data_IF_722953365169
#
_entry.id   IF_722953365169
#
_cell.length_a   1.000
_cell.length_b   1.000
_cell.length_c   1.000
_cell.angle_alpha   90.00
_cell.angle_beta   90.00
_cell.angle_gamma   90.00
#
_symmetry.space_group_name_H-M   'P 1'
#
loop_
_entity.id
_entity.type
_entity.pdbx_description
1 polymer ?
#
# COMPACT_ATOMS: atom_id res chain seq x y z
N UNK A 1 -50.58 52.27 -17.66
CA UNK A 1 -50.58 52.08 -15.95
C UNK A 1 -50.03 50.46 -16.16
N UNK A 2 -48.69 50.08 -16.29
CA UNK A 2 -47.82 49.07 -16.18
C UNK A 2 -47.28 48.90 -14.74
N UNK A 3 -47.50 47.61 -13.89
CA UNK A 3 -47.04 47.02 -12.63
C UNK A 3 -45.47 46.85 -12.92
N UNK A 4 -44.51 46.98 -12.42
CA UNK A 4 -43.44 46.24 -12.36
C UNK A 4 -43.48 45.24 -11.40
N UNK A 5 -43.29 44.15 -11.84
CA UNK A 5 -43.46 42.34 -10.83
C UNK A 5 -42.21 42.42 -10.13
N UNK A 6 -42.28 42.92 -8.97
CA UNK A 6 -40.89 42.74 -8.44
C UNK A 6 -40.68 40.67 -8.16
N UNK A 7 -39.71 40.56 -8.74
CA UNK A 7 -39.40 39.57 -8.80
C UNK A 7 -38.35 38.79 -7.55
N UNK A 8 -39.07 37.61 -6.91
CA UNK A 8 -38.71 37.77 -5.63
C UNK A 8 -37.29 36.85 -5.66
N UNK A 9 -36.18 37.47 -4.52
CA UNK A 9 -35.14 37.09 -3.83
C UNK A 9 -35.22 35.34 -4.02
N UNK A 10 -34.09 34.56 -4.64
CA UNK A 10 -33.99 33.62 -4.95
C UNK A 10 -32.84 33.09 -3.47
N UNK A 11 -33.47 32.22 -2.74
CA UNK A 11 -33.60 32.15 -1.60
C UNK A 11 -31.83 30.54 -2.00
N UNK A 12 -32.06 30.29 -2.55
CA UNK A 12 -31.38 29.24 -3.69
C UNK A 12 -29.38 29.59 -3.29
N UNK A 13 -29.05 31.05 -2.90
CA UNK A 13 -27.53 31.04 -3.25
C UNK A 13 -26.95 30.95 -1.54
N UNK A 14 -26.48 30.01 -1.36
CA UNK A 14 -25.75 29.82 0.29
C UNK A 14 -24.65 31.11 0.47
N UNK A 15 -25.67 31.36 1.21
CA UNK A 15 -25.25 32.69 2.11
C UNK A 15 -23.54 32.29 2.75
N UNK A 16 -22.67 32.69 1.94
CA UNK A 16 -20.97 32.50 2.30
C UNK A 16 -21.10 33.21 3.48
N UNK A 17 -20.97 32.95 4.56
CA UNK A 17 -21.01 33.79 5.91
C UNK A 17 -19.65 34.36 6.25
N UNK A 18 -18.99 35.57 6.02
CA UNK A 18 -18.07 36.33 6.23
C UNK A 18 -17.34 35.75 7.41
N UNK A 19 -16.07 35.58 6.56
CA UNK A 19 -15.05 34.87 7.23
C UNK A 19 -14.84 35.22 8.87
N UNK A 20 -14.76 35.32 10.06
CA UNK A 20 -14.35 35.75 11.01
C UNK A 20 -12.80 36.28 10.78
N UNK A 21 -12.29 37.05 11.13
CA UNK A 21 -11.07 37.73 10.93
C UNK A 21 -10.23 37.12 12.21
N UNK A 22 -10.05 35.65 12.23
CA UNK A 22 -9.57 34.78 13.51
C UNK A 22 -8.26 35.01 13.13
N UNK A 23 -7.72 36.13 14.23
CA UNK A 23 -5.99 36.47 13.98
C UNK A 23 -5.29 34.83 14.71
N UNK A 24 -5.14 34.29 14.15
CA UNK A 24 -4.46 33.23 14.83
C UNK A 24 -2.83 33.42 14.46
N UNK A 25 -1.63 33.40 15.48
CA UNK A 25 -0.59 33.68 14.88
C UNK A 25 -0.75 32.31 13.84
N UNK A 26 -0.42 32.29 13.06
CA UNK A 26 0.64 31.12 12.44
C UNK A 26 1.83 30.71 12.38
N UNK A 27 2.41 30.62 13.95
CA UNK A 27 3.29 29.89 14.09
C UNK A 27 4.24 28.67 13.43
N UNK A 28 5.18 29.65 12.57
CA UNK A 28 5.86 29.17 11.12
C UNK A 28 6.13 27.39 11.66
N UNK A 29 5.43 26.92 12.04
CA UNK A 29 5.13 25.24 12.65
C UNK A 29 6.83 24.53 11.67
N UNK A 30 6.61 24.63 9.92
CA UNK A 30 7.11 24.23 9.43
C UNK A 30 8.54 24.52 9.56
N UNK A 31 9.37 25.63 9.66
CA UNK A 31 10.50 26.36 10.29
C UNK A 31 11.25 25.27 11.08
N UNK A 32 10.28 25.50 12.54
CA UNK A 32 10.95 24.79 13.86
C UNK A 32 10.60 23.21 13.45
N UNK A 33 9.64 22.40 12.68
CA UNK A 33 9.81 21.10 12.40
C UNK A 33 10.67 20.60 11.50
N UNK A 34 11.73 21.61 10.65
CA UNK A 34 12.52 21.08 10.02
C UNK A 34 13.96 21.22 10.70
N UNK A 35 14.15 22.39 11.65
CA UNK A 35 15.14 22.66 12.50
C UNK A 35 15.53 21.12 13.18
N UNK A 36 14.07 20.85 14.12
CA UNK A 36 14.22 19.56 15.04
C UNK A 36 14.23 18.25 14.25
N UNK A 37 14.10 17.84 12.92
CA UNK A 37 14.31 16.44 12.24
C UNK A 37 15.95 17.24 11.75
N UNK A 38 16.42 18.04 11.62
CA UNK A 38 17.94 17.64 11.24
C UNK A 38 18.92 17.40 12.65
N UNK A 39 18.15 18.53 13.84
CA UNK A 39 18.87 18.06 15.11
C UNK A 39 18.46 17.01 15.36
N UNK A 40 17.31 16.00 15.47
CA UNK A 40 17.16 14.64 15.49
C UNK A 40 17.93 14.00 14.86
N UNK A 41 18.28 14.33 13.25
CA UNK A 41 19.41 13.26 12.50
C UNK A 41 20.55 13.42 13.05
N UNK A 42 21.26 14.62 13.75
CA UNK A 42 22.26 15.27 14.18
C UNK A 42 22.64 14.46 15.44
N UNK A 43 21.95 14.36 16.05
CA UNK A 43 21.81 13.90 17.21
C UNK A 43 22.18 12.12 17.23
N UNK A 44 20.90 11.79 16.64
CA UNK A 44 21.68 10.31 16.11
C UNK A 44 22.55 9.31 15.60
N UNK A 45 23.50 9.96 15.32
CA UNK A 45 24.83 10.28 14.49
C UNK A 45 26.23 9.76 15.54
N UNK A 46 26.76 8.80 15.40
CA UNK A 46 27.47 8.10 16.27
C UNK A 46 28.80 9.28 16.21
N UNK A 47 29.06 9.98 14.97
CA UNK A 47 30.53 11.41 15.45
C UNK A 47 29.59 12.43 16.25
N UNK A 48 28.24 13.05 16.29
CA UNK A 48 27.94 13.85 17.78
C UNK A 48 28.75 13.17 18.91
N UNK A 49 28.38 11.95 19.34
CA UNK A 49 28.41 11.36 20.78
C UNK A 49 30.33 11.67 20.86
N UNK A 50 30.88 10.91 19.89
CA UNK A 50 32.46 11.05 19.81
C UNK A 50 32.98 12.87 20.29
N UNK A 51 32.37 13.26 19.45
CA UNK A 51 32.60 15.00 19.22
C UNK A 51 32.24 15.38 20.84
N UNK A 52 30.96 15.49 21.76
CA UNK A 52 31.26 15.49 22.82
C UNK A 52 31.58 15.14 23.86
N UNK A 53 32.05 13.47 23.73
CA UNK A 53 32.99 12.92 24.75
C UNK A 53 33.90 14.03 24.62
N UNK A 54 35.03 13.91 23.72
CA UNK A 54 36.14 14.75 23.32
C UNK A 54 35.82 16.43 23.49
N UNK A 55 35.05 16.90 23.65
CA UNK A 55 35.09 17.82 24.21
C UNK A 55 34.90 18.30 25.57
N UNK A 56 33.65 17.13 26.55
CA UNK A 56 33.67 17.14 27.88
C UNK A 56 35.23 16.53 28.43
N UNK A 57 36.12 15.20 27.92
CA UNK A 57 37.57 15.11 27.97
C UNK A 57 38.75 16.65 28.12
N UNK A 58 38.30 17.02 27.12
CA UNK A 58 39.38 18.94 26.61
C UNK A 58 38.97 19.49 27.31
N UNK A 59 37.53 19.63 28.42
CA UNK A 59 37.71 20.54 29.29
C UNK A 59 37.51 20.39 30.78
N UNK A 60 37.80 18.63 30.90
CA UNK A 60 38.34 18.29 32.11
C UNK A 60 39.83 18.45 32.33
N UNK A 61 40.47 18.09 31.49
CA UNK A 61 41.79 18.16 31.22
C UNK A 61 42.89 19.66 31.35
N UNK A 62 41.78 20.87 30.73
CA UNK A 62 41.96 22.18 30.37
C UNK A 62 42.00 22.39 31.86
N UNK A 63 40.54 22.28 32.34
CA UNK A 63 40.66 22.83 34.12
C UNK A 63 41.42 22.39 35.32
N UNK A 64 41.53 20.90 34.97
CA UNK A 64 42.76 19.87 35.75
C UNK A 64 43.88 20.31 35.60
N UNK A 65 44.55 20.71 34.35
CA UNK A 65 46.02 21.13 33.90
C UNK A 65 46.19 22.67 33.52
N UNK A 66 45.30 23.08 33.73
CA UNK A 66 45.42 24.81 33.50
C UNK A 66 45.99 25.38 34.70
N UNK A 67 46.80 26.18 35.04
CA UNK A 67 47.85 26.99 36.05
C UNK A 67 46.42 27.76 36.72
N UNK A 68 46.68 27.69 38.01
CA UNK A 68 45.45 28.39 38.51
C UNK A 68 44.70 29.67 38.65
N UNK A 69 45.68 30.60 37.56
CA UNK A 69 45.28 31.83 37.33
C UNK A 69 44.33 31.90 35.75
N UNK A 70 44.66 30.61 35.46
CA UNK A 70 43.30 30.48 33.63
C UNK A 70 42.26 29.25 34.17
N UNK A 71 42.27 28.88 35.20
CA UNK A 71 40.91 27.49 35.59
C UNK A 71 39.87 28.41 35.42
N UNK A 72 39.00 28.32 34.56
CA UNK A 72 37.23 28.65 34.52
C UNK A 72 36.78 27.76 35.61
N UNK A 73 37.15 26.64 35.80
CA UNK A 73 35.78 25.78 36.31
C UNK A 73 36.75 24.89 37.34
N UNK A 74 36.92 25.26 38.42
CA UNK A 74 37.98 24.51 39.62
C UNK A 74 37.15 23.22 39.88
N UNK A 75 37.79 22.24 40.67
CA UNK A 75 37.18 21.00 41.28
C UNK A 75 35.96 21.43 42.38
N UNK A 76 34.50 20.94 42.32
CA UNK A 76 33.63 19.95 41.54
C UNK A 76 33.44 20.24 40.30
N UNK A 77 33.63 21.72 39.42
CA UNK A 77 33.43 21.28 37.64
C UNK A 77 31.72 22.05 37.74
N UNK A 78 31.33 23.04 38.61
CA UNK A 78 30.01 23.04 38.34
C UNK A 78 29.39 24.02 37.32
N UNK A 79 30.66 24.39 36.36
CA UNK A 79 30.06 25.26 35.33
C UNK A 79 30.12 24.35 34.39
N UNK A 80 30.51 22.96 34.01
CA UNK A 80 30.26 21.75 32.85
C UNK A 80 29.00 21.27 33.45
N UNK A 81 28.44 21.49 34.95
CA UNK A 81 27.76 20.51 35.55
C UNK A 81 26.29 21.40 35.38
N UNK A 82 26.44 23.03 34.76
CA UNK A 82 25.60 23.52 34.76
C UNK A 82 25.17 23.89 33.26
N UNK A 83 26.20 23.78 32.48
CA UNK A 83 26.05 23.45 30.88
C UNK A 83 25.17 22.14 30.68
N UNK A 84 25.38 20.99 31.23
CA UNK A 84 25.04 19.85 30.84
C UNK A 84 23.54 19.70 31.30
N UNK A 85 23.40 20.07 32.35
CA UNK A 85 22.09 20.07 33.62
C UNK A 85 20.81 20.76 32.21
N UNK A 86 21.34 22.47 31.77
CA UNK A 86 20.75 22.94 30.46
C UNK A 86 20.22 22.68 29.35
N UNK A 87 21.72 22.16 29.19
CA UNK A 87 21.63 21.06 27.77
C UNK A 87 20.68 19.78 27.68
N UNK A 88 20.55 19.28 28.48
CA UNK A 88 19.42 17.87 28.83
C UNK A 88 17.72 18.39 28.86
N UNK A 89 18.08 20.08 29.91
CA UNK A 89 16.57 20.46 30.08
C UNK A 89 16.07 21.22 28.55
N UNK A 90 16.87 21.70 27.76
CA UNK A 90 16.43 22.31 26.46
C UNK A 90 15.91 21.27 25.46
N UNK A 91 17.02 19.81 25.45
CA UNK A 91 16.80 18.71 24.76
C UNK A 91 15.46 18.08 24.60
N UNK A 92 14.78 18.17 25.71
CA UNK A 92 13.50 17.33 26.20
C UNK A 92 12.61 17.97 25.14
N UNK A 93 11.92 19.46 25.23
CA UNK A 93 11.35 20.05 24.51
C UNK A 93 11.39 20.17 22.87
N UNK A 94 12.67 20.17 22.91
CA UNK A 94 12.94 19.84 21.43
C UNK A 94 12.34 18.52 20.71
N UNK A 95 13.14 17.55 21.48
CA UNK A 95 12.65 15.87 21.33
C UNK A 95 11.42 15.70 20.79
N UNK A 96 10.42 16.59 21.60
CA UNK A 96 9.09 16.19 21.85
C UNK A 96 8.39 17.30 20.59
N UNK A 97 9.06 17.93 19.80
CA UNK A 97 8.44 18.46 18.79
C UNK A 97 9.29 17.89 17.36
N UNK A 98 10.30 17.10 17.13
CA UNK A 98 10.70 16.26 16.47
C UNK A 98 9.77 15.14 16.60
N UNK A 99 9.30 14.24 17.88
CA UNK A 99 8.65 13.14 17.85
C UNK A 99 7.15 13.46 17.22
N UNK A 100 7.10 14.73 17.86
CA UNK A 100 4.98 14.98 17.28
C UNK A 100 5.06 14.74 15.70
N UNK A 101 6.33 15.33 15.11
CA UNK A 101 6.46 15.27 13.57
C UNK A 101 6.87 13.83 12.88
N UNK A 102 7.32 13.40 13.24
CA UNK A 102 7.73 11.39 13.22
C UNK A 102 6.02 10.61 13.55
N UNK A 103 5.55 11.33 14.71
CA UNK A 103 4.23 10.26 15.03
C UNK A 103 3.16 11.19 13.61
N UNK A 104 3.13 11.99 13.04
CA UNK A 104 2.32 12.68 12.12
C UNK A 104 2.48 12.11 10.84
N UNK A 105 3.84 11.79 10.46
CA UNK A 105 4.21 11.02 9.50
C UNK A 105 3.70 9.41 9.63
N UNK A 106 4.37 8.85 10.66
CA UNK A 106 4.38 7.53 10.83
C UNK A 106 2.61 7.05 10.42
N UNK A 107 1.31 8.18 11.44
CA UNK A 107 -0.03 8.42 11.45
C UNK A 107 -0.65 8.21 9.52
N UNK A 108 0.29 9.11 8.76
CA UNK A 108 -0.33 8.69 7.21
C UNK A 108 0.32 7.87 6.67
N UNK A 109 1.35 7.21 7.14
CA UNK A 109 1.77 6.12 6.51
C UNK A 109 0.55 5.07 6.90
N UNK A 110 0.62 4.80 7.97
CA UNK A 110 -0.45 3.67 8.48
C UNK A 110 -2.23 3.85 7.87
N UNK A 111 -2.47 4.67 7.60
CA UNK A 111 -3.58 4.76 7.05
C UNK A 111 -3.05 4.48 5.77
N UNK A 112 -2.73 5.18 4.74
CA UNK A 112 -1.98 4.59 3.73
C UNK A 112 -2.31 3.29 3.58
N UNK A 113 -1.30 2.06 4.62
CA UNK A 113 -1.48 1.18 4.66
C UNK A 113 -2.48 0.39 4.86
N UNK A 114 -3.20 1.12 5.58
CA UNK A 114 -4.68 0.73 6.07
C UNK A 114 -5.61 0.39 4.42
N UNK A 115 -5.73 1.44 4.08
CA UNK A 115 -6.53 1.75 2.80
C UNK A 115 -5.67 0.64 1.58
N UNK A 116 -4.24 0.34 1.58
CA UNK A 116 -4.18 0.15 0.81
C UNK A 116 -4.29 -1.81 1.01
N UNK A 117 -4.20 -2.48 2.40
CA UNK A 117 -4.72 -3.29 2.54
C UNK A 117 -6.01 -3.79 2.48
N UNK A 118 -7.32 -2.75 2.38
CA UNK A 118 -8.45 -2.47 2.48
C UNK A 118 -9.13 -2.98 0.54
N UNK A 119 -8.51 -2.49 0.55
CA UNK A 119 -8.08 -2.36 -0.97
C UNK A 119 -7.83 -4.33 -1.85
N UNK A 120 -6.40 -4.61 -1.65
CA UNK A 120 -6.20 -5.85 -1.47
C UNK A 120 -7.35 -6.95 -0.79
N UNK A 121 -7.92 -6.56 0.05
CA UNK A 121 -8.80 -7.58 0.72
C UNK A 121 -10.06 -7.62 -0.36
N UNK A 122 -10.61 -6.45 -1.19
CA UNK A 122 -11.45 -6.53 -1.67
C UNK A 122 -10.81 -7.20 -3.47
N UNK A 123 -9.89 -6.64 -3.49
CA UNK A 123 -9.17 -7.42 -4.76
C UNK A 123 -8.75 -9.16 -4.62
N UNK A 124 -8.68 -9.76 -3.58
CA UNK A 124 -8.75 -11.12 -3.39
C UNK A 124 -10.29 -11.71 -3.21
N UNK A 125 -11.39 -11.16 -2.49
CA UNK A 125 -12.36 -11.58 -2.82
C UNK A 125 -12.97 -11.69 -4.33
N UNK A 126 -12.73 -10.57 -5.15
CA UNK A 126 -13.00 -10.36 -6.29
C UNK A 126 -12.27 -11.76 -7.37
N UNK A 127 -10.97 -11.67 -7.27
CA UNK A 127 -10.22 -12.77 -7.83
C UNK A 127 -10.48 -14.16 -7.16
N UNK A 128 -11.19 -14.58 -5.90
CA UNK A 128 -11.74 -15.51 -5.64
C UNK A 128 -13.30 -16.03 -6.06
N UNK A 129 -13.95 -14.98 -6.50
CA UNK A 129 -15.17 -15.50 -7.04
C UNK A 129 -15.13 -15.49 -8.32
N UNK A 130 -14.12 -14.88 -8.79
CA UNK A 130 -13.78 -15.24 -10.58
C UNK A 130 -13.24 -16.23 -10.60
N UNK A 131 -12.72 -17.01 -9.81
CA UNK A 131 -11.78 -18.23 -9.66
C UNK A 131 -12.85 -19.27 -9.58
N UNK A 132 -13.77 -18.86 -8.55
CA UNK A 132 -14.73 -20.31 -8.25
C UNK A 132 -15.90 -20.23 -9.64
N UNK A 133 -16.13 -18.79 -10.00
CA UNK A 133 -16.98 -18.84 -11.60
C UNK A 133 -16.40 -19.87 -12.91
N UNK A 134 -15.06 -19.07 -13.06
CA UNK A 134 -14.36 -20.34 -13.44
C UNK A 134 -14.36 -21.65 -13.17
N UNK A 135 -14.30 -21.94 -12.27
CA UNK A 135 -14.08 -23.27 -11.99
C UNK A 135 -15.28 -24.17 -11.91
N UNK A 136 -16.50 -23.33 -12.12
CA UNK A 136 -17.77 -23.86 -12.12
C UNK A 136 -18.23 -24.41 -13.70
N UNK A 137 -17.44 -23.02 -14.50
CA UNK A 137 -17.55 -23.08 -16.16
C UNK A 137 -16.67 -24.41 -16.41
N UNK A 138 -15.68 -25.05 -15.92
CA UNK A 138 -15.01 -25.48 -16.24
C UNK A 138 -15.28 -27.32 -15.43
N UNK A 139 -16.11 -27.28 -15.20
CA UNK A 139 -16.62 -28.07 -13.89
C UNK A 139 -17.84 -28.87 -14.98
N UNK A 140 -18.65 -27.96 -15.86
CA UNK A 140 -19.39 -28.15 -16.56
C UNK A 140 -19.08 -28.48 -17.97
N UNK A 141 -18.12 -28.19 -18.54
CA UNK A 141 -17.41 -28.81 -19.84
C UNK A 141 -16.30 -30.10 -19.65
N UNK A 142 -16.23 -29.89 -18.60
CA UNK A 142 -15.46 -31.12 -18.00
C UNK A 142 -16.32 -32.32 -17.08
N UNK A 143 -16.90 -32.43 -17.33
CA UNK A 143 -18.28 -33.61 -16.89
C UNK A 143 -17.76 -35.07 -17.40
N UNK A 144 -17.17 -35.69 -16.91
CA UNK A 144 -16.64 -37.36 -17.17
C UNK A 144 -17.87 -37.93 -18.01
N UNK A 145 -19.30 -38.05 -17.65
CA UNK A 145 -20.20 -37.92 -18.31
C UNK A 145 -20.58 -37.71 -19.71
N UNK A 146 -20.13 -35.90 -19.93
CA UNK A 146 -20.21 -35.47 -21.45
C UNK A 146 -19.01 -36.32 -22.32
N UNK A 147 -17.93 -36.18 -21.81
CA UNK A 147 -16.37 -36.71 -22.44
C UNK A 147 -16.99 -38.32 -22.67
N UNK A 148 -17.68 -38.90 -22.14
CA UNK A 148 -17.96 -40.67 -21.95
C UNK A 148 -19.35 -40.54 -23.44
N UNK A 149 -19.95 -40.04 -23.63
CA UNK A 149 -20.94 -39.50 -24.23
C UNK A 149 -20.32 -39.40 -25.31
N UNK A 150 -19.75 -38.45 -25.92
CA UNK A 150 -18.87 -37.73 -26.86
C UNK A 150 -18.40 -38.40 -27.63
N UNK A 151 -17.12 -39.66 -26.35
CA UNK A 151 -16.11 -40.84 -26.75
C UNK A 151 -17.13 -42.06 -27.22
N UNK A 152 -18.39 -41.85 -26.98
CA UNK A 152 -18.94 -42.96 -27.04
C UNK A 152 -19.75 -42.77 -28.49
N UNK A 153 -20.43 -41.57 -28.58
CA UNK A 153 -21.07 -41.08 -30.06
C UNK A 153 -20.09 -40.90 -31.31
N UNK A 154 -18.86 -40.31 -30.70
CA UNK A 154 -17.62 -41.06 -31.67
C UNK A 154 -17.01 -42.37 -32.08
N UNK A 155 -17.05 -43.01 -31.27
CA UNK A 155 -17.25 -44.43 -31.56
C UNK A 155 -18.67 -45.61 -32.21
N UNK A 156 -19.76 -44.89 -31.87
CA UNK A 156 -20.74 -45.25 -32.86
C UNK A 156 -21.06 -44.66 -34.18
N UNK A 157 -20.51 -43.76 -34.66
CA UNK A 157 -20.39 -43.15 -35.64
C UNK A 157 -19.13 -43.77 -36.49
N UNK A 158 -17.72 -44.12 -35.76
CA UNK A 158 -17.28 -45.14 -36.64
C UNK A 158 -17.91 -46.55 -36.83
N UNK A 159 -18.20 -47.55 -36.02
CA UNK A 159 -18.97 -48.31 -35.97
C UNK A 159 -20.01 -48.33 -37.28
N UNK A 160 -20.52 -47.29 -36.89
CA UNK A 160 -22.04 -47.48 -38.57
C UNK A 160 -21.13 -47.24 -39.68
N UNK A 161 -19.71 -46.57 -39.68
CA UNK A 161 -18.85 -46.13 -41.47
C UNK A 161 -18.74 -47.69 -41.40
N UNK A 162 -18.17 -48.68 -40.76
CA UNK A 162 -17.25 -49.82 -40.84
C UNK A 162 -19.03 -50.87 -41.07
N UNK A 163 -19.98 -51.00 -40.73
CA UNK A 163 -20.63 -51.08 -41.06
C UNK A 163 -21.59 -51.37 -42.47
N UNK A 164 -21.56 -49.74 -42.52
CA UNK A 164 -21.55 -49.46 -44.23
C UNK A 164 -20.68 -49.79 -45.03
N UNK A 165 -19.22 -50.03 -45.13
CA UNK A 165 -18.29 -50.30 -45.98
C UNK A 165 -18.35 -51.77 -45.82
N UNK A 166 -18.93 -52.34 -44.77
CA UNK A 166 -18.95 -53.88 -44.80
C UNK A 166 -20.41 -54.50 -45.75
N UNK A 167 -21.62 -53.80 -45.94
CA UNK A 167 -22.97 -53.78 -46.81
C UNK A 167 -22.43 -53.65 -48.13
N UNK A 168 -21.57 -52.26 -48.53
CA UNK A 168 -21.57 -52.00 -49.77
C UNK A 168 -20.81 -53.19 -50.47
N UNK A 169 -19.56 -53.40 -49.50
CA UNK A 169 -18.45 -54.75 -49.86
C UNK A 169 -19.36 -55.97 -50.18
N UNK A 170 -20.33 -56.11 -49.33
CA UNK A 170 -21.45 -57.33 -49.65
C UNK A 170 -22.29 -57.47 -50.59
N UNK A 171 -22.94 -56.27 -51.03
CA UNK A 171 -23.76 -55.39 -51.82
C UNK A 171 -22.82 -55.41 -53.35
N UNK A 172 -21.92 -55.53 -53.52
CA UNK A 172 -20.94 -55.84 -54.73
C UNK A 172 -20.52 -57.50 -54.68
N UNK A 173 -20.18 -58.12 -54.19
CA UNK A 173 -19.66 -59.74 -54.01
C UNK A 173 -20.53 -60.40 -55.03
N UNK A 174 -22.18 -60.16 -54.93
CA UNK A 174 -23.48 -60.83 -55.51
C UNK A 174 -23.83 -60.75 -57.26
N UNK A 175 -22.32 -60.85 -57.93
CA UNK A 175 -23.10 -60.62 -59.56
C UNK A 175 -21.92 -61.63 -59.82
N UNK A 176 -22.08 -63.24 -60.00
CA UNK A 176 -22.05 -64.01 -60.47
C UNK A 176 -22.87 -64.41 -61.38
N UNK A 177 -22.93 -64.85 -63.03
CA UNK A 177 -24.02 -65.29 -63.57
C UNK A 177 -23.97 -66.27 -63.94
N UNK A 178 -24.96 -67.60 -63.24
CA UNK A 178 -24.99 -68.72 -63.51
C UNK A 178 -26.21 -68.71 -64.67
N UNK A 179 -25.85 -69.62 -65.98
CA UNK A 179 -26.26 -69.55 -66.66
C UNK A 179 -26.87 -71.11 -66.65
N UNK A 180 -27.85 -71.27 -68.00
CA UNK A 180 -28.24 -72.88 -68.01
C UNK A 180 -29.02 -73.15 -67.06
N UNK A 181 -30.32 -73.88 -67.83
CA UNK A 181 -30.91 -74.08 -69.03
C UNK A 181 -32.24 -74.60 -69.27
N UNK A 182 -32.90 -75.01 -70.32
CA UNK A 182 -34.46 -75.86 -70.70
C UNK A 182 -33.85 -76.69 -70.33
N UNK A 183 -35.24 -77.89 -70.38
CA UNK A 183 -36.17 -78.21 -70.80
C UNK A 183 -37.66 -78.46 -69.65
#
# INVERSE_FOLDING_TARGET
MAEPRRTGDRLDTPRVIKRQISWRPSYDTDSFGIFAERFARFMGTAKFLLWMTVFVIMWVLWNTFAPDNWRFDEYPLIFLTLILSLQASYAAPLILLAQNRQEDRDRVIATQDRDAATRAHADMEFLAREVASLRMAMGEVATRDYLRSELRALLSELEDRDEREERESAAGGGSGPSHEGRE
#
